data_IF_942256600192
#
_entry.id   IF_942256600192
#
_cell.length_a   1.000
_cell.length_b   1.000
_cell.length_c   1.000
_cell.angle_alpha   90.00
_cell.angle_beta   90.00
_cell.angle_gamma   90.00
#
_symmetry.space_group_name_H-M   'P 1'
#
loop_
_entity.id
_entity.type
_entity.pdbx_description
1 polymer ?
#
# COMPACT_ATOMS: atom_id res chain seq x y z
N UNK A 1 4.30 16.45 18.56
CA UNK A 1 3.94 15.88 19.52
C UNK A 1 4.45 14.91 19.61
N UNK A 2 5.43 14.00 19.94
CA UNK A 2 6.24 12.58 20.13
C UNK A 2 5.34 11.82 20.36
N UNK A 3 4.92 10.63 20.01
CA UNK A 3 3.87 9.24 20.57
C UNK A 3 4.77 8.68 21.12
N UNK A 4 4.91 8.97 22.36
CA UNK A 4 5.86 7.89 23.18
C UNK A 4 5.68 6.14 22.75
N UNK A 5 6.98 5.67 21.91
CA UNK A 5 7.11 4.73 21.68
C UNK A 5 6.71 3.61 23.05
N UNK A 6 5.19 3.13 23.33
CA UNK A 6 5.56 2.07 24.21
C UNK A 6 6.10 0.38 23.37
N UNK A 7 7.29 0.40 24.20
CA UNK A 7 8.18 -0.71 23.99
C UNK A 7 7.22 -1.83 24.60
N UNK A 8 6.37 -2.47 23.37
CA UNK A 8 6.30 -3.53 23.02
C UNK A 8 6.86 -4.75 24.03
N UNK A 9 6.61 -5.20 24.98
CA UNK A 9 7.41 -6.49 25.85
C UNK A 9 7.16 -7.43 24.86
N UNK A 10 8.36 -7.73 24.28
CA UNK A 10 8.73 -9.24 23.37
C UNK A 10 8.21 -10.61 24.54
N UNK A 11 7.04 -10.89 24.93
CA UNK A 11 6.86 -11.91 25.06
C UNK A 11 7.64 -13.32 24.70
N UNK A 12 8.18 -14.14 25.49
CA UNK A 12 8.40 -15.22 25.36
C UNK A 12 7.37 -16.45 25.19
N UNK A 13 7.81 -17.28 24.28
CA UNK A 13 6.76 -18.56 23.80
C UNK A 13 6.46 -19.17 25.04
N UNK A 14 4.94 -19.75 24.71
CA UNK A 14 4.89 -20.62 25.93
C UNK A 14 5.52 -21.89 25.85
N UNK A 15 6.14 -21.98 27.31
CA UNK A 15 6.36 -23.11 27.52
C UNK A 15 5.38 -24.55 27.82
N UNK A 16 3.97 -24.20 28.32
CA UNK A 16 2.67 -24.88 28.26
C UNK A 16 2.23 -25.28 27.77
N UNK A 17 1.90 -24.91 26.25
CA UNK A 17 0.92 -25.09 25.28
C UNK A 17 1.69 -24.96 24.03
N UNK A 18 1.36 -25.44 23.05
CA UNK A 18 2.23 -25.68 21.83
C UNK A 18 0.30 -25.02 20.54
N UNK A 19 1.02 -23.94 19.96
CA UNK A 19 0.28 -23.65 18.44
C UNK A 19 0.20 -23.75 17.12
N UNK A 20 -0.53 -24.97 16.83
CA UNK A 20 -0.58 -25.20 15.20
C UNK A 20 -1.52 -24.04 14.28
N UNK A 21 -1.09 -23.57 13.55
CA UNK A 21 -1.97 -22.61 12.61
C UNK A 21 -2.51 -23.76 11.50
N UNK A 22 -3.85 -23.95 11.48
CA UNK A 22 -4.42 -25.07 10.48
C UNK A 22 -4.90 -24.83 9.75
N UNK A 23 -5.50 -23.32 9.44
CA UNK A 23 -5.79 -22.59 8.41
C UNK A 23 -6.17 -21.38 8.59
N UNK A 24 -6.15 -20.76 7.64
CA UNK A 24 -6.05 -19.20 7.52
C UNK A 24 -7.01 -19.14 6.19
N UNK A 25 -7.71 -17.94 6.28
CA UNK A 25 -8.35 -17.85 4.69
C UNK A 25 -8.94 -16.45 4.66
N UNK A 26 -8.50 -15.80 3.55
CA UNK A 26 -8.76 -14.30 3.35
C UNK A 26 -8.77 -14.01 1.93
N UNK A 27 -9.41 -13.21 1.00
CA UNK A 27 -9.37 -12.55 0.08
C UNK A 27 -7.74 -12.09 0.23
N UNK A 28 -7.26 -11.95 -0.93
CA UNK A 28 -6.24 -11.24 -1.16
C UNK A 28 -6.29 -9.84 -2.10
N UNK A 29 -5.63 -8.78 -2.23
CA UNK A 29 -5.63 -7.74 -3.47
C UNK A 29 -4.91 -8.77 -4.49
N UNK A 30 -5.40 -8.54 -5.42
CA UNK A 30 -5.31 -8.99 -7.24
C UNK A 30 -3.87 -8.31 -7.44
N UNK A 31 -3.08 -9.55 -7.60
CA UNK A 31 -1.66 -9.28 -8.29
C UNK A 31 -0.65 -9.09 -7.02
N UNK A 32 -1.17 -9.34 -5.37
CA UNK A 32 -0.74 -9.25 -4.07
C UNK A 32 -0.54 -10.28 -3.38
N UNK A 33 0.22 -10.33 -2.28
CA UNK A 33 -0.11 -11.67 -1.35
C UNK A 33 -1.39 -10.37 0.26
N UNK A 34 -1.50 -9.55 0.21
CA UNK A 34 -2.03 -8.86 0.93
C UNK A 34 -3.56 -8.71 1.02
N UNK A 35 -3.45 -8.80 2.49
CA UNK A 35 -5.33 -9.19 2.65
C UNK A 35 -5.75 -8.36 2.12
N UNK A 36 -6.97 -8.49 1.83
CA UNK A 36 -7.95 -7.49 0.80
C UNK A 36 -8.77 -6.80 1.86
N UNK A 37 -8.90 -5.25 2.31
CA UNK A 37 -9.68 -4.74 3.19
C UNK A 37 -11.07 -5.05 3.16
N UNK A 38 -12.07 -5.14 4.42
CA UNK A 38 -13.40 -5.19 3.96
C UNK A 38 -13.69 -6.71 3.69
N UNK A 39 -12.99 -7.37 3.41
CA UNK A 39 -13.46 -9.27 3.69
C UNK A 39 -12.85 -9.90 4.56
N UNK A 40 -14.24 -10.87 4.93
CA UNK A 40 -13.77 -11.79 5.33
C UNK A 40 -12.40 -12.91 6.06
N UNK A 41 -12.24 -12.87 7.45
CA UNK A 41 -11.00 -13.14 7.57
C UNK A 41 -11.39 -14.76 8.46
N UNK A 42 -10.87 -15.96 8.40
CA UNK A 42 -11.08 -17.19 9.14
C UNK A 42 -10.08 -17.75 9.31
N UNK A 43 -10.08 -18.12 10.34
CA UNK A 43 -8.59 -18.90 11.65
C UNK A 43 -8.60 -20.26 11.93
N UNK A 44 -8.02 -20.86 11.96
CA UNK A 44 -8.28 -22.20 13.01
C UNK A 44 -6.68 -22.23 13.30
N UNK A 45 -6.87 -22.09 14.70
CA UNK A 45 -5.68 -22.85 15.43
C UNK A 45 -5.80 -23.88 16.24
N UNK A 46 -5.03 -24.70 16.69
CA UNK A 46 -5.32 -26.14 17.11
C UNK A 46 -3.92 -25.65 18.51
N UNK A 47 -4.20 -25.98 19.65
CA UNK A 47 -3.40 -25.92 20.86
C UNK A 47 -3.11 -26.93 20.87
N UNK A 48 -1.65 -27.83 21.62
CA UNK A 48 -1.69 -28.96 21.69
C UNK A 48 -0.31 -29.21 22.87
N UNK A 49 0.02 -30.35 23.57
CA UNK A 49 0.96 -30.48 24.32
C UNK A 49 0.72 -29.43 25.32
N UNK A 50 -0.65 -29.55 25.63
CA UNK A 50 -0.94 -28.62 27.03
C UNK A 50 -0.62 -28.97 28.18
N UNK A 51 0.79 -28.63 28.78
CA UNK A 51 0.91 -29.08 30.29
C UNK A 51 0.24 -29.40 30.99
N UNK A 52 0.21 -30.71 32.00
CA UNK A 52 -0.70 -30.86 33.00
C UNK A 52 -0.26 -30.17 34.10
N UNK A 53 1.13 -29.77 34.91
CA UNK A 53 1.72 -29.55 35.68
C UNK A 53 0.89 -28.16 35.78
N UNK A 54 0.87 -27.12 35.29
CA UNK A 54 0.58 -25.95 36.00
C UNK A 54 -1.36 -26.19 36.06
N UNK A 55 -2.01 -26.13 37.02
CA UNK A 55 -3.75 -26.60 37.11
C UNK A 55 -4.41 -25.95 36.15
N UNK A 56 -4.17 -24.80 36.00
CA UNK A 56 -4.97 -24.04 34.93
C UNK A 56 -4.31 -22.83 34.60
N UNK A 57 -4.34 -22.41 33.04
CA UNK A 57 -4.07 -20.28 32.56
C UNK A 57 -5.07 -20.18 32.23
N UNK A 58 -4.35 -18.79 32.03
CA UNK A 58 -5.54 -17.79 31.46
C UNK A 58 -5.24 -17.37 30.21
N UNK A 59 -6.17 -17.35 29.08
CA UNK A 59 -5.82 -17.09 27.32
C UNK A 59 -6.25 -15.80 27.14
N UNK A 60 -5.79 -14.87 26.71
CA UNK A 60 -5.97 -13.39 26.13
C UNK A 60 -6.16 -13.44 24.93
N UNK A 61 -7.13 -13.16 24.68
CA UNK A 61 -7.61 -12.72 22.93
C UNK A 61 -7.97 -11.81 22.24
N UNK A 62 -6.69 -10.99 21.39
CA UNK A 62 -6.70 -9.65 20.41
C UNK A 62 -6.88 -10.12 19.53
N UNK A 63 -8.26 -9.15 18.87
CA UNK A 63 -7.95 -9.21 17.06
C UNK A 63 -8.40 -7.54 16.84
N UNK A 64 -7.54 -7.16 15.73
CA UNK A 64 -8.12 -6.25 14.84
C UNK A 64 -9.22 -6.19 13.67
N UNK A 65 -9.65 -7.75 13.79
CA UNK A 65 -11.12 -7.53 12.58
C UNK A 65 -12.12 -7.03 13.04
N UNK A 66 -12.88 -6.47 12.38
CA UNK A 66 -14.01 -6.00 12.55
C UNK A 66 -15.13 -6.95 12.57
N UNK A 67 -15.85 -6.68 13.95
CA UNK A 67 -16.97 -7.49 14.25
C UNK A 67 -16.32 -9.19 14.95
N UNK A 68 -15.06 -9.24 15.36
CA UNK A 68 -14.07 -10.44 15.49
C UNK A 68 -14.66 -11.08 16.74
N UNK A 69 -15.27 -12.42 16.40
CA UNK A 69 -15.95 -13.32 17.14
C UNK A 69 -14.76 -14.61 17.04
N UNK A 70 -14.57 -15.31 17.91
CA UNK A 70 -14.04 -16.47 18.29
C UNK A 70 -14.76 -17.61 18.77
N UNK A 71 -14.22 -18.55 18.93
CA UNK A 71 -14.68 -19.81 19.49
C UNK A 71 -13.64 -20.79 20.30
N UNK A 72 -13.64 -21.31 21.71
CA UNK A 72 -12.63 -22.38 21.87
C UNK A 72 -13.99 -22.98 22.69
N UNK A 73 -13.78 -24.60 22.32
CA UNK A 73 -15.00 -25.59 22.16
C UNK A 73 -16.54 -24.56 22.31
N UNK A 74 -16.98 -25.09 23.33
CA UNK A 74 -18.51 -24.43 23.56
C UNK A 74 -18.77 -23.02 23.88
N UNK A 75 -17.68 -21.81 24.06
CA UNK A 75 -17.80 -20.53 24.28
C UNK A 75 -17.43 -19.65 23.18
N UNK A 76 -17.94 -18.77 23.25
CA UNK A 76 -17.79 -17.56 22.31
C UNK A 76 -16.88 -16.45 22.99
N UNK A 77 -15.64 -15.93 22.00
CA UNK A 77 -14.84 -15.15 22.63
C UNK A 77 -15.14 -13.82 21.89
N UNK A 78 -14.63 -12.59 22.34
CA UNK A 78 -14.74 -11.85 21.80
C UNK A 78 -12.94 -11.18 21.21
N UNK A 79 -13.07 -9.92 20.43
CA UNK A 79 -11.53 -9.21 21.15
C UNK A 79 -11.03 -8.91 22.28
N UNK A 80 -10.34 -8.71 23.25
CA UNK A 80 -9.88 -8.53 24.49
C UNK A 80 -10.23 -9.34 25.17
N UNK A 81 -11.28 -10.28 25.24
CA UNK A 81 -11.80 -11.29 26.17
C UNK A 81 -10.55 -12.58 26.67
N UNK A 82 -11.09 -12.90 27.52
CA UNK A 82 -9.85 -14.17 28.59
C UNK A 82 -10.86 -15.72 28.44
N UNK A 83 -10.34 -16.72 28.51
CA UNK A 83 -10.42 -18.19 28.84
C UNK A 83 -9.67 -18.33 29.55
N UNK A 84 -10.44 -19.01 30.79
CA UNK A 84 -9.56 -19.58 31.61
C UNK A 84 -9.29 -21.33 31.00
N UNK A 85 -8.60 -21.92 31.15
CA UNK A 85 -7.68 -23.32 31.10
C UNK A 85 -7.74 -23.74 32.02
N UNK A 86 -8.16 -25.19 31.69
CA UNK A 86 -8.10 -25.77 32.85
C UNK A 86 -7.45 -27.09 32.36
N UNK A 87 -5.67 -27.16 32.26
CA UNK A 87 -4.98 -28.39 31.82
C UNK A 87 -5.06 -29.11 32.22
N UNK A 88 -5.45 -29.63 33.97
CA UNK A 88 -6.08 -31.25 34.01
C UNK A 88 -7.13 -31.87 33.03
N UNK A 89 -7.88 -31.01 32.90
CA UNK A 89 -9.45 -31.37 32.67
C UNK A 89 -9.52 -31.07 31.14
N UNK A 90 -9.22 -30.04 30.40
CA UNK A 90 -8.80 -29.96 28.54
C UNK A 90 -8.05 -31.57 27.95
N UNK A 91 -8.31 -31.85 27.05
CA UNK A 91 -8.39 -33.01 26.42
C UNK A 91 -6.73 -32.68 25.83
N UNK A 92 -6.09 -33.57 25.11
CA UNK A 92 -4.77 -33.52 24.31
C UNK A 92 -4.93 -32.42 23.44
N UNK A 93 -5.95 -32.07 23.33
CA UNK A 93 -6.16 -30.41 22.03
C UNK A 93 -7.30 -30.02 22.52
N UNK A 94 -7.19 -28.40 22.05
CA UNK A 94 -7.56 -27.51 22.36
C UNK A 94 -8.00 -26.54 20.79
N UNK A 95 -9.12 -26.65 20.14
CA UNK A 95 -9.62 -26.04 18.79
C UNK A 95 -10.03 -24.60 19.17
N UNK A 96 -9.02 -23.24 18.40
CA UNK A 96 -9.56 -22.18 18.54
C UNK A 96 -10.20 -21.57 16.71
N UNK A 97 -11.17 -21.67 16.72
CA UNK A 97 -11.66 -20.76 15.59
C UNK A 97 -12.29 -19.16 15.83
N UNK A 98 -11.89 -18.24 14.49
CA UNK A 98 -11.96 -17.10 15.12
C UNK A 98 -11.81 -16.82 13.33
N UNK A 99 -12.98 -15.90 13.40
CA UNK A 99 -13.11 -14.94 12.31
C UNK A 99 -13.52 -13.43 12.22
N UNK A 100 -14.10 -12.74 11.60
CA UNK A 100 -14.11 -11.50 11.27
C UNK A 100 -13.94 -10.68 9.95
N UNK A 101 -14.17 -9.07 9.79
CA UNK A 101 -13.52 -9.05 8.98
C UNK A 101 -12.43 -8.09 8.77
N UNK A 102 -11.57 -8.13 7.95
CA UNK A 102 -10.48 -7.49 7.22
C UNK A 102 -10.67 -5.66 7.85
N UNK A 103 -9.92 -4.96 8.26
CA UNK A 103 -10.37 -3.62 8.75
C UNK A 103 -10.06 -2.66 7.10
N UNK A 104 -11.02 -1.89 7.01
CA UNK A 104 -11.00 -0.39 6.29
C UNK A 104 -9.98 0.09 6.38
N UNK A 105 -8.93 0.29 5.19
CA UNK A 105 -7.55 0.84 5.19
C UNK A 105 -7.16 1.53 3.91
N UNK A 106 -7.30 2.76 4.02
CA UNK A 106 -6.89 4.23 3.15
C UNK A 106 -4.97 3.95 2.89
N UNK A 107 -4.52 3.38 3.48
CA UNK A 107 -2.92 2.59 2.88
C UNK A 107 -2.40 1.47 3.52
N UNK A 108 -1.79 1.09 2.47
CA UNK A 108 -1.22 -0.12 3.28
C UNK A 108 -0.68 -0.23 4.63
N UNK A 109 -1.15 -1.40 5.24
CA UNK A 109 -0.38 -1.36 6.35
C UNK A 109 -0.77 -2.90 7.11
N UNK A 110 -0.40 -3.03 7.96
CA UNK A 110 -0.49 -4.30 8.80
C UNK A 110 -1.35 -4.28 9.96
N UNK A 111 -1.70 -5.56 10.07
CA UNK A 111 -2.83 -5.74 11.29
C UNK A 111 -2.76 -6.65 12.05
N UNK A 112 -3.50 -7.02 13.41
CA UNK A 112 -3.15 -8.27 13.86
C UNK A 112 -4.88 -9.18 13.46
N UNK A 113 -4.33 -10.21 12.78
CA UNK A 113 -5.92 -10.76 11.95
C UNK A 113 -5.79 -12.06 13.88
N UNK A 114 -4.96 -11.95 14.73
CA UNK A 114 -5.02 -13.27 16.04
C UNK A 114 -3.81 -12.65 16.92
N UNK A 115 -4.10 -12.39 18.40
CA UNK A 115 -2.60 -12.68 19.03
C UNK A 115 -3.37 -13.60 20.40
N UNK A 116 -3.12 -14.47 20.85
CA UNK A 116 -2.76 -14.79 22.08
C UNK A 116 -2.05 -14.77 22.74
N UNK A 117 -1.88 -14.41 24.15
CA UNK A 117 -1.31 -14.46 25.16
C UNK A 117 -1.62 -15.42 26.53
N UNK A 118 -0.76 -15.91 26.79
CA UNK A 118 -1.22 -16.55 27.80
C UNK A 118 -0.83 -16.37 29.26
N UNK A 119 -1.54 -16.36 30.78
CA UNK A 119 -1.32 -15.86 32.01
C UNK A 119 -1.28 -17.46 33.00
N UNK A 120 -0.15 -17.50 33.57
CA UNK A 120 0.10 -18.35 34.67
C UNK A 120 0.81 -17.51 35.51
N UNK A 121 0.66 -18.68 36.65
CA UNK A 121 1.61 -18.27 38.14
C UNK A 121 3.01 -17.93 37.83
N UNK A 122 3.38 -18.65 36.76
CA UNK A 122 5.10 -18.32 36.26
C UNK A 122 5.45 -17.06 35.88
N UNK A 123 4.11 -16.54 35.01
CA UNK A 123 4.34 -15.37 33.72
C UNK A 123 3.25 -15.18 33.03
N UNK A 124 3.59 -14.39 32.23
CA UNK A 124 2.97 -13.77 31.27
C UNK A 124 3.74 -14.57 29.89
N UNK A 125 3.03 -15.50 29.25
CA UNK A 125 3.96 -15.98 27.65
C UNK A 125 2.77 -15.71 25.87
N UNK A 126 3.71 -15.90 24.97
CA UNK A 126 3.20 -15.90 23.63
C UNK A 126 2.57 -16.85 23.40
N UNK A 127 1.10 -17.31 22.78
CA UNK A 127 0.81 -18.23 22.60
C UNK A 127 0.59 -18.31 20.92
N UNK A 128 0.45 -17.38 20.04
CA UNK A 128 0.86 -17.34 18.97
C UNK A 128 0.17 -15.61 18.30
N UNK A 129 0.86 -15.02 17.36
CA UNK A 129 0.54 -13.71 16.91
C UNK A 129 0.80 -14.33 15.57
N UNK A 130 -0.88 -13.37 15.27
CA UNK A 130 -0.57 -13.79 13.21
C UNK A 130 -1.04 -12.20 13.17
N UNK A 131 0.03 -11.73 11.90
CA UNK A 131 -0.21 -10.80 12.15
C UNK A 131 0.12 -10.26 10.27
N UNK A 132 -0.64 -9.90 9.73
CA UNK A 132 -0.65 -9.72 8.24
C UNK A 132 -0.67 -8.48 7.83
N UNK A 133 -0.54 -8.26 6.56
CA UNK A 133 -0.32 -6.96 5.96
C UNK A 133 -1.45 -6.98 5.07
N UNK A 134 -2.34 -5.18 4.82
CA UNK A 134 -3.39 -5.06 4.80
C UNK A 134 -3.57 -3.68 3.75
N UNK A 135 -4.49 -3.90 2.44
CA UNK A 135 -4.10 -3.23 1.37
C UNK A 135 -5.75 -3.24 0.66
N UNK A 136 -5.81 -1.91 -0.35
CA UNK A 136 -7.34 -2.17 -0.92
C UNK A 136 -6.70 -2.32 -2.46
N UNK A 137 -7.97 -2.56 -3.29
CA UNK A 137 -7.64 -2.90 -4.93
C UNK A 137 -6.85 -1.68 -5.14
N UNK A 138 -8.40 -0.31 -5.03
CA UNK A 138 -7.81 1.06 -5.11
C UNK A 138 -6.62 1.85 -4.39
N UNK A 139 -6.20 1.64 -3.75
CA UNK A 139 -4.47 1.44 -3.09
C UNK A 139 -3.24 0.70 -4.07
N UNK A 140 -3.47 -0.40 -4.41
CA UNK A 140 -2.55 -1.27 -4.99
C UNK A 140 -2.53 -0.60 -6.55
N UNK A 141 -4.09 -0.33 -7.00
CA UNK A 141 -4.23 0.70 -8.40
C UNK A 141 -2.92 1.98 -8.79
N UNK A 142 -3.47 2.37 -7.14
CA UNK A 142 -2.64 3.97 -7.27
C UNK A 142 -0.98 3.62 -7.32
N UNK A 143 -0.90 2.79 -6.25
CA UNK A 143 0.84 2.69 -6.48
C UNK A 143 1.19 1.96 -7.96
N UNK A 144 0.51 1.17 -8.51
CA UNK A 144 1.05 0.47 -9.82
C UNK A 144 1.10 1.23 -10.52
N UNK A 145 0.55 2.65 -10.93
CA UNK A 145 0.27 3.51 -11.79
C UNK A 145 1.67 4.86 -11.02
N UNK A 146 1.56 4.70 -9.77
CA UNK A 146 2.84 5.75 -9.40
C UNK A 146 3.94 5.16 -9.84
N UNK A 147 4.53 4.06 -9.96
CA UNK A 147 5.99 3.35 -10.41
C UNK A 147 5.94 3.49 -11.64
N UNK A 148 4.95 3.20 -12.31
CA UNK A 148 5.33 3.20 -13.95
C UNK A 148 5.38 4.76 -14.18
N UNK A 149 4.55 5.73 -13.51
CA UNK A 149 4.99 7.30 -13.72
C UNK A 149 6.02 7.66 -13.51
N UNK A 150 6.91 7.26 -12.11
CA UNK A 150 8.12 7.05 -12.04
C UNK A 150 9.25 6.71 -12.88
N UNK A 151 8.65 5.56 -13.23
CA UNK A 151 9.46 4.79 -14.21
C UNK A 151 9.93 5.79 -15.40
N UNK A 152 8.81 5.85 -16.24
CA UNK A 152 8.54 7.04 -17.39
C UNK A 152 8.94 8.16 -16.80
N UNK A 153 9.16 8.53 -15.65
CA UNK A 153 9.84 10.37 -15.46
C UNK A 153 11.30 9.87 -15.47
N UNK A 154 12.18 8.72 -14.86
CA UNK A 154 13.63 8.54 -15.31
C UNK A 154 13.77 7.99 -16.54
N UNK A 155 13.13 7.71 -17.43
CA UNK A 155 13.18 7.31 -19.12
C UNK A 155 13.60 8.63 -19.44
N UNK A 156 12.62 9.54 -19.23
CA UNK A 156 12.20 10.67 -20.41
C UNK A 156 13.47 11.59 -19.58
N UNK A 157 13.75 11.96 -18.46
CA UNK A 157 14.74 12.36 -17.34
C UNK A 157 16.38 11.86 -18.48
N UNK A 158 16.90 10.58 -18.94
CA UNK A 158 17.38 10.12 -19.41
C UNK A 158 17.90 10.58 -20.78
N UNK A 159 16.30 10.46 -21.54
CA UNK A 159 16.03 10.96 -22.83
C UNK A 159 16.39 12.43 -23.31
N UNK A 160 16.13 13.07 -22.64
CA UNK A 160 16.48 14.66 -22.58
C UNK A 160 17.99 14.93 -22.18
N UNK A 161 18.65 14.35 -21.54
CA UNK A 161 19.92 14.69 -20.62
C UNK A 161 20.90 13.96 -22.37
N UNK A 162 20.32 13.14 -22.72
CA UNK A 162 21.53 12.75 -24.46
C UNK A 162 21.30 13.54 -25.16
N UNK A 163 19.82 13.89 -25.25
CA UNK A 163 19.37 15.19 -26.56
C UNK A 163 20.23 16.44 -26.35
N UNK A 164 20.17 16.65 -25.01
CA UNK A 164 20.81 18.29 -24.78
C UNK A 164 22.21 18.10 -24.79
N UNK A 165 23.04 17.00 -24.83
CA UNK A 165 24.34 16.81 -25.23
C UNK A 165 24.72 16.42 -26.60
N UNK A 166 23.52 16.13 -27.38
CA UNK A 166 23.75 16.14 -28.99
C UNK A 166 23.18 17.66 -29.10
N UNK A 167 22.93 18.40 -28.41
CA UNK A 167 22.43 19.95 -29.18
C UNK A 167 21.31 19.88 -29.60
N UNK A 168 20.33 19.57 -29.65
CA UNK A 168 18.65 18.87 -29.90
C UNK A 168 17.92 19.84 -28.86
N UNK A 169 17.26 20.91 -29.28
CA UNK A 169 16.52 21.86 -28.61
C UNK A 169 15.45 21.20 -27.61
N UNK A 170 15.20 20.96 -26.49
CA UNK A 170 14.44 20.15 -25.35
C UNK A 170 13.56 21.29 -24.50
N UNK A 171 13.15 22.06 -24.62
CA UNK A 171 12.77 23.32 -23.60
C UNK A 171 11.10 22.79 -23.87
N UNK A 172 10.81 22.25 -24.47
CA UNK A 172 9.21 21.25 -24.46
C UNK A 172 9.12 20.28 -23.74
N UNK A 173 10.33 19.35 -23.23
CA UNK A 173 10.59 18.20 -23.07
C UNK A 173 10.97 18.46 -21.92
N UNK A 174 11.46 19.26 -21.20
CA UNK A 174 11.68 20.19 -20.32
C UNK A 174 11.02 20.30 -19.05
N UNK A 175 9.97 21.26 -19.38
CA UNK A 175 8.72 21.92 -19.32
C UNK A 175 7.88 20.40 -18.81
N UNK A 176 7.66 19.48 -19.44
CA UNK A 176 6.66 18.05 -19.64
C UNK A 176 7.07 17.22 -18.67
N UNK A 177 8.24 17.38 -18.41
CA UNK A 177 8.93 16.68 -17.01
C UNK A 177 9.04 17.18 -16.16
N UNK A 178 8.61 18.55 -15.88
CA UNK A 178 8.52 19.31 -14.39
C UNK A 178 7.23 19.30 -13.87
N UNK A 179 5.94 18.78 -15.13
CA UNK A 179 5.09 18.66 -14.38
C UNK A 179 4.57 17.20 -13.97
N UNK A 180 5.32 16.17 -14.82
CA UNK A 180 5.27 15.17 -14.34
C UNK A 180 5.85 15.13 -12.92
N UNK A 181 6.69 15.70 -12.71
CA UNK A 181 7.43 15.11 -11.13
C UNK A 181 6.59 15.99 -10.46
N UNK A 182 5.72 17.29 -10.47
CA UNK A 182 4.89 17.75 -9.65
C UNK A 182 3.28 17.21 -9.76
N UNK A 183 2.96 16.14 -10.89
CA UNK A 183 1.60 15.06 -10.18
C UNK A 183 2.31 14.15 -9.50
N UNK A 184 3.62 13.61 -10.01
CA UNK A 184 4.45 12.59 -9.10
C UNK A 184 4.08 12.89 -7.49
N UNK A 185 4.63 13.83 -7.74
CA UNK A 185 4.80 14.18 -6.01
C UNK A 185 3.38 14.50 -5.23
N UNK A 186 2.04 15.32 -5.69
CA UNK A 186 0.71 15.18 -5.76
C UNK A 186 0.49 14.00 -5.29
N UNK A 187 0.62 12.72 -6.46
CA UNK A 187 -0.21 11.64 -6.28
C UNK A 187 0.44 11.12 -4.79
N UNK A 188 1.79 11.18 -4.31
CA UNK A 188 2.40 10.73 -2.80
C UNK A 188 1.72 11.19 -1.87
N UNK A 189 1.12 13.04 -1.91
CA UNK A 189 1.04 13.40 -1.11
C UNK A 189 -0.48 12.77 -0.76
N UNK A 190 -1.48 12.45 -1.99
CA UNK A 190 -2.74 12.01 -1.79
C UNK A 190 -2.81 10.89 -1.46
N UNK A 191 -1.80 10.12 -1.57
CA UNK A 191 -1.83 8.30 -1.11
C UNK A 191 -1.61 8.80 0.85
N UNK A 192 -0.55 9.19 1.19
CA UNK A 192 0.14 9.23 2.27
C UNK A 192 -0.85 10.22 3.12
N UNK A 193 -2.25 11.17 2.33
CA UNK A 193 -3.40 11.46 2.90
C UNK A 193 -4.51 10.51 3.14
N UNK A 194 -4.54 9.32 2.69
CA UNK A 194 -5.53 8.54 2.49
C UNK A 194 -6.85 9.11 1.29
N UNK A 195 -6.00 9.53 0.42
CA UNK A 195 -6.96 10.24 -0.56
C UNK A 195 -6.51 9.29 -2.12
N UNK A 196 -7.34 7.75 -2.56
CA UNK A 196 -6.48 6.87 -3.22
C UNK A 196 -6.98 6.93 -4.80
N UNK A 197 -8.15 7.62 -5.09
CA UNK A 197 -8.78 7.91 -6.06
C UNK A 197 -8.10 9.35 -6.93
N UNK A 198 -7.50 10.09 -5.98
CA UNK A 198 -6.84 11.27 -6.28
C UNK A 198 -5.19 11.12 -6.57
N UNK A 199 -4.59 10.30 -5.66
CA UNK A 199 -3.23 9.82 -5.87
C UNK A 199 -3.33 9.20 -7.23
N UNK A 200 -4.10 8.38 -7.45
CA UNK A 200 -4.69 7.58 -8.45
C UNK A 200 -4.77 8.72 -10.15
N UNK A 201 -5.32 9.63 -10.17
CA UNK A 201 -5.80 10.58 -11.06
C UNK A 201 -4.27 11.35 -11.40
N UNK A 202 -3.40 11.74 -10.24
CA UNK A 202 -2.43 12.69 -10.31
C UNK A 202 -1.44 11.39 -10.49
N UNK A 203 -1.47 10.11 -10.51
CA UNK A 203 -0.06 9.27 -10.50
C UNK A 203 -0.35 9.12 -12.19
N UNK A 204 -1.35 9.07 -12.84
CA UNK A 204 -2.03 9.27 -14.40
C UNK A 204 -1.47 10.37 -15.11
N UNK A 205 -1.77 11.39 -14.18
CA UNK A 205 -1.26 12.52 -15.38
C UNK A 205 0.57 12.95 -15.43
N UNK A 206 1.15 12.24 -14.15
CA UNK A 206 2.55 12.22 -14.25
C UNK A 206 2.90 11.63 -15.16
N UNK A 207 2.15 10.15 -15.25
CA UNK A 207 2.68 9.35 -16.29
C UNK A 207 2.57 9.78 -17.64
N UNK A 208 1.47 10.67 -17.89
CA UNK A 208 1.01 10.65 -19.48
C UNK A 208 2.02 12.28 -19.73
N UNK A 209 2.22 13.07 -19.13
CA UNK A 209 3.73 14.10 -18.88
C UNK A 209 4.85 13.31 -19.32
N UNK A 210 5.35 12.39 -18.42
CA UNK A 210 6.68 11.88 -18.93
C UNK A 210 6.78 10.84 -20.04
N UNK A 211 5.68 10.53 -20.77
CA UNK A 211 5.25 10.06 -22.05
C UNK A 211 5.46 11.30 -22.94
N UNK A 212 5.11 12.08 -22.82
CA UNK A 212 4.63 13.14 -23.56
C UNK A 212 6.21 13.94 -23.77
N UNK A 213 6.88 13.89 -22.73
CA UNK A 213 8.44 14.64 -22.85
C UNK A 213 9.41 14.22 -23.39
N UNK A 214 9.29 12.38 -22.99
CA UNK A 214 9.78 11.13 -24.61
C UNK A 214 9.61 11.48 -25.28
N UNK A 215 8.08 11.86 -26.24
CA UNK A 215 8.00 12.12 -27.48
C UNK A 215 8.27 13.57 -28.18
N UNK A 216 7.98 14.59 -27.11
CA UNK A 216 8.89 15.94 -27.66
C UNK A 216 10.02 15.26 -28.36
N UNK A 217 11.37 14.76 -27.31
CA UNK A 217 12.50 14.51 -27.80
C UNK A 217 13.01 13.27 -29.46
N UNK A 218 11.79 12.62 -29.12
CA UNK A 218 12.21 11.78 -30.36
C UNK A 218 11.68 12.36 -31.63
N UNK A 219 10.30 13.40 -31.45
CA UNK A 219 9.90 14.32 -32.73
C UNK A 219 11.25 15.45 -32.87
N UNK A 220 11.54 16.20 -32.23
CA UNK A 220 12.86 16.42 -32.37
C UNK A 220 14.14 16.23 -33.00
N UNK A 221 14.35 14.72 -32.34
CA UNK A 221 15.34 14.02 -33.34
C UNK A 221 15.30 13.53 -34.45
N UNK A 222 13.90 13.13 -34.83
CA UNK A 222 13.41 12.87 -35.93
C UNK A 222 13.44 14.27 -37.18
N UNK A 223 13.40 15.43 -36.52
CA UNK A 223 13.09 16.77 -37.51
C UNK A 223 14.25 17.36 -38.14
N UNK A 224 15.19 16.65 -36.69
CA UNK A 224 16.58 16.96 -36.88
C UNK A 224 17.60 16.25 -37.86
N UNK A 225 17.04 14.76 -38.20
CA UNK A 225 17.27 14.00 -39.03
C UNK A 225 17.06 14.25 -40.22
N UNK A 226 15.64 14.80 -40.08
CA UNK A 226 15.50 15.15 -41.91
C UNK A 226 15.74 16.57 -42.26
N UNK A 227 16.10 17.36 -41.36
CA UNK A 227 16.40 18.81 -41.29
C UNK A 227 18.26 18.58 -42.04
N UNK A 228 18.81 17.80 -42.35
CA UNK A 228 19.43 17.44 -43.35
C UNK A 228 19.00 17.49 -44.79
N UNK A 229 17.79 16.82 -44.80
CA UNK A 229 17.15 16.79 -45.94
C UNK A 229 15.92 17.87 -46.31
N UNK A 230 16.11 19.46 -46.42
CA UNK A 230 15.46 20.41 -45.88
C UNK A 230 13.85 20.67 -46.42
N UNK A 231 13.03 20.83 -44.83
CA UNK A 231 11.47 21.66 -45.20
C UNK A 231 11.67 22.63 -44.38
N UNK A 232 12.02 23.44 -43.71
CA UNK A 232 12.18 24.46 -42.87
C UNK A 232 10.68 25.40 -42.43
N UNK A 233 9.92 25.91 -43.63
CA UNK A 233 9.01 26.77 -43.46
C UNK A 233 7.78 26.56 -43.14
N UNK A 234 7.50 25.30 -42.36
CA UNK A 234 5.88 25.56 -42.15
C UNK A 234 5.79 24.87 -40.54
N UNK A 235 6.71 24.47 -39.64
CA UNK A 235 6.65 23.82 -38.59
C UNK A 235 6.85 25.17 -37.36
N UNK A 236 7.40 26.64 -38.08
CA UNK A 236 7.72 27.95 -37.40
C UNK A 236 6.15 28.76 -37.41
N UNK A 237 5.43 28.34 -38.55
CA UNK A 237 3.77 28.80 -38.19
C UNK A 237 3.14 28.38 -37.24
N UNK A 238 3.10 27.02 -37.00
CA UNK A 238 2.42 26.24 -36.00
C UNK A 238 2.67 26.67 -34.45
N UNK A 239 4.14 26.86 -34.16
CA UNK A 239 4.30 27.27 -32.80
C UNK A 239 4.03 28.43 -32.78
N UNK A 240 4.37 29.19 -33.50
CA UNK A 240 3.58 30.88 -32.94
C UNK A 240 1.88 31.03 -32.58
N UNK A 241 1.44 29.86 -33.74
CA UNK A 241 -0.08 29.75 -33.67
C UNK A 241 -0.59 29.67 -31.90
N UNK A 242 0.50 28.70 -31.57
CA UNK A 242 0.01 27.74 -30.60
C UNK A 242 0.62 28.92 -28.79
N UNK A 243 1.64 29.53 -29.18
CA UNK A 243 2.30 30.84 -28.58
C UNK A 243 1.21 31.58 -28.63
N UNK A 244 0.74 31.84 -29.67
CA UNK A 244 -0.80 33.15 -29.53
C UNK A 244 -1.66 32.60 -28.73
N UNK A 245 -2.31 31.58 -28.85
CA UNK A 245 -3.28 30.97 -28.13
C UNK A 245 -3.06 30.91 -26.78
N UNK A 246 -2.17 30.39 -26.28
CA UNK A 246 -1.93 29.91 -25.41
C UNK A 246 -1.45 32.05 -24.33
N UNK A 247 -0.90 32.35 -24.50
CA UNK A 247 -1.09 33.91 -24.20
C UNK A 247 -2.42 34.78 -23.98
N UNK A 248 -3.45 34.44 -24.77
CA UNK A 248 -5.01 35.03 -25.45
C UNK A 248 -5.54 34.16 -24.49
N UNK A 249 -5.40 33.01 -23.71
CA UNK A 249 -5.87 32.26 -22.96
C UNK A 249 -5.34 32.75 -21.14
N UNK A 250 -4.32 32.99 -21.48
CA UNK A 250 -3.76 33.89 -20.16
C UNK A 250 -4.52 35.19 -20.05
N UNK A 251 -4.69 35.95 -20.51
CA UNK A 251 -5.13 37.36 -21.04
C UNK A 251 -6.57 37.40 -20.44
N UNK A 252 -7.36 36.35 -20.67
CA UNK A 252 -8.46 36.61 -20.72
C UNK A 252 -9.01 35.56 -18.69
N UNK A 253 -7.95 34.91 -18.47
CA UNK A 253 -8.06 34.73 -16.86
C UNK A 253 -7.68 36.03 -15.96
N UNK A 254 -7.19 36.84 -16.54
CA UNK A 254 -6.73 38.56 -15.97
C UNK A 254 -7.44 39.48 -16.59
N UNK A 255 -8.30 39.27 -16.81
CA UNK A 255 -9.38 40.22 -16.73
C UNK A 255 -10.79 40.25 -16.42
N UNK A 256 -10.58 39.73 -15.03
CA UNK A 256 -11.32 39.77 -13.99
C UNK A 256 -11.00 40.55 -13.16
N UNK A 257 -11.31 41.81 -13.13
CA UNK A 257 -11.06 42.86 -11.51
C UNK A 257 -12.14 44.23 -12.20
#
# INVERSE_FOLDING_TARGET
MSVSGVATKELTKSPFVKSEIKNIDYDVVSATELVKNGTEVSIKIVLTNISKEIGSSKLIFYSELVGAKGHIMDKVLQSGSSYTMNHKNVGEEAVISWSGEAPEVKRRGSFTLLNITQVTTEGEYLVESIIRGLSSEMTEKALNVYYKAKKAIEEANQTITNATEAGIEVEGATVSLELANEHLSNSLGHYNSGRQEKALEEAKQALTYAEEANNLVKGAEATTEIRNYGILAAVVVIIIVVLAFILMQRKRKRGIY
#
